data_IF_793841160470
#
_entry.id   IF_793841160470
#
_cell.length_a   1.000
_cell.length_b   1.000
_cell.length_c   1.000
_cell.angle_alpha   90.00
_cell.angle_beta   90.00
_cell.angle_gamma   90.00
#
_symmetry.space_group_name_H-M   'P 1'
#
loop_
_entity.id
_entity.type
_entity.pdbx_description
1 polymer ?
#
# COMPACT_ATOMS: atom_id res chain seq x y z
N UNK A 1 -8.20 5.78 13.89
CA UNK A 1 -8.12 5.29 12.37
C UNK A 1 -7.97 3.69 13.13
N UNK A 2 -8.49 2.76 12.36
CA UNK A 2 -8.36 1.71 12.38
C UNK A 2 -7.78 0.96 11.80
N UNK A 3 -6.73 -0.04 12.31
CA UNK A 3 -6.13 -1.10 11.37
C UNK A 3 -6.78 -1.43 9.32
N UNK A 4 -7.95 -1.65 10.23
CA UNK A 4 -8.70 -2.08 8.95
C UNK A 4 -8.95 -1.05 7.56
N UNK A 5 -9.35 0.41 8.49
CA UNK A 5 -9.24 1.43 7.41
C UNK A 5 -8.15 1.97 6.85
N UNK A 6 -6.55 1.86 7.48
CA UNK A 6 -5.60 1.93 7.15
C UNK A 6 -5.12 1.21 6.03
N UNK A 7 -5.43 0.02 6.32
CA UNK A 7 -5.28 -0.68 4.38
C UNK A 7 -5.81 -0.78 3.44
N UNK A 8 -7.16 -0.16 3.95
CA UNK A 8 -8.42 -0.06 2.49
C UNK A 8 -7.71 1.73 1.82
N UNK A 9 -7.46 2.57 3.12
CA UNK A 9 -6.67 3.54 2.08
C UNK A 9 -5.59 3.65 1.27
N UNK A 10 -4.68 2.45 2.34
CA UNK A 10 -2.84 2.28 1.28
C UNK A 10 -3.66 1.58 0.03
N UNK A 11 -4.62 0.72 -0.27
CA UNK A 11 -4.95 -0.20 -1.26
C UNK A 11 -5.86 1.58 -2.37
N UNK A 12 -6.49 2.11 -1.90
CA UNK A 12 -6.98 2.70 -2.50
C UNK A 12 -5.99 3.90 -3.52
N UNK A 13 -5.40 4.56 -2.52
CA UNK A 13 -4.25 5.26 -2.52
C UNK A 13 -3.25 5.00 -3.67
N UNK A 14 -2.80 3.41 -3.27
CA UNK A 14 -1.93 3.18 -4.61
C UNK A 14 -2.36 2.68 -5.72
N UNK A 15 -3.82 2.56 -5.90
CA UNK A 15 -4.76 2.57 -7.05
C UNK A 15 -4.56 3.48 -7.94
N UNK A 16 -4.96 5.16 -7.15
CA UNK A 16 -5.44 6.47 -7.60
C UNK A 16 -3.39 6.56 -8.28
N UNK A 17 -2.79 6.41 -7.62
CA UNK A 17 -1.29 6.57 -7.61
C UNK A 17 -0.83 6.25 -9.26
N UNK A 18 -1.17 5.43 -8.97
CA UNK A 18 -0.89 4.47 -10.77
C UNK A 18 -1.90 4.83 -11.60
N UNK A 19 -3.10 5.07 -11.56
CA UNK A 19 -3.94 5.55 -12.70
C UNK A 19 -3.17 6.90 -12.83
N UNK A 20 -2.55 7.95 -11.81
CA UNK A 20 -2.12 9.19 -11.99
C UNK A 20 -0.34 8.83 -12.49
N UNK A 21 -0.01 7.99 -12.57
CA UNK A 21 1.10 7.49 -13.28
C UNK A 21 0.91 7.35 -14.96
N UNK A 22 0.31 6.91 -15.08
CA UNK A 22 0.14 6.78 -16.50
C UNK A 22 -0.78 8.00 -17.29
N UNK A 23 -1.32 9.21 -16.47
CA UNK A 23 -1.57 10.12 -17.40
C UNK A 23 -0.14 11.14 -17.21
N UNK A 24 1.00 10.77 -16.83
CA UNK A 24 1.82 11.82 -16.85
C UNK A 24 2.90 11.37 -18.09
N UNK A 25 2.60 12.64 -18.55
CA UNK A 25 3.93 12.52 -20.07
C UNK A 25 5.31 12.92 -19.25
N UNK A 26 5.95 11.94 -19.85
CA UNK A 26 7.80 12.78 -19.65
C UNK A 26 8.71 11.54 -18.62
N UNK A 27 8.00 9.88 -18.93
CA UNK A 27 8.65 9.12 -17.81
C UNK A 27 8.70 9.05 -16.46
N UNK A 28 7.88 9.84 -15.89
CA UNK A 28 7.53 10.04 -13.95
C UNK A 28 6.42 8.92 -13.96
N UNK A 29 6.10 7.92 -14.60
CA UNK A 29 5.92 6.81 -14.14
C UNK A 29 6.21 5.93 -13.19
N UNK A 30 7.21 5.84 -13.33
CA UNK A 30 8.15 4.61 -13.06
C UNK A 30 8.17 5.17 -11.18
N UNK A 31 8.76 6.52 -10.54
CA UNK A 31 8.38 6.74 -8.81
C UNK A 31 7.48 6.07 -8.49
N UNK A 32 6.02 6.53 -9.60
CA UNK A 32 4.80 6.86 -8.86
C UNK A 32 4.19 5.09 -8.84
N UNK A 33 4.40 4.23 -9.52
CA UNK A 33 4.29 3.06 -9.83
C UNK A 33 4.79 1.94 -8.76
N UNK A 34 6.45 2.39 -8.66
CA UNK A 34 7.03 1.85 -7.27
C UNK A 34 6.56 2.06 -6.36
N UNK A 35 5.86 3.88 -5.65
CA UNK A 35 5.50 3.93 -4.63
C UNK A 35 3.71 3.00 -4.38
N UNK A 36 3.37 2.94 -5.78
CA UNK A 36 2.36 2.43 -5.36
C UNK A 36 2.36 0.19 -4.71
N UNK A 37 3.21 0.15 -5.47
CA UNK A 37 3.18 -1.22 -4.96
C UNK A 37 3.92 -1.39 -3.19
N UNK A 38 5.04 -0.07 -2.84
CA UNK A 38 5.21 -0.01 -1.84
C UNK A 38 4.04 -0.14 -0.50
N UNK A 39 3.03 0.71 -1.09
CA UNK A 39 1.57 0.85 -0.48
C UNK A 39 0.70 -0.03 -0.25
N UNK A 40 0.69 -1.17 -1.34
CA UNK A 40 0.27 -2.58 -1.52
C UNK A 40 0.69 -3.28 -0.23
N UNK A 41 2.31 -3.37 -0.43
CA UNK A 41 2.74 -3.95 0.36
C UNK A 41 3.08 -3.94 1.94
N UNK A 42 2.69 -2.27 2.20
CA UNK A 42 2.90 -2.01 3.61
C UNK A 42 1.32 -2.48 3.67
N UNK A 43 0.15 -2.52 3.13
CA UNK A 43 -1.20 -2.86 3.02
C UNK A 43 -1.41 -4.73 3.69
N UNK A 44 -0.58 -5.09 2.69
CA UNK A 44 -0.28 -6.45 3.38
C UNK A 44 0.15 -6.82 4.54
N UNK A 45 1.09 -5.86 4.99
CA UNK A 45 1.86 -6.18 6.43
C UNK A 45 1.60 -5.70 7.34
N UNK A 46 0.74 -4.71 7.19
CA UNK A 46 -0.70 -4.25 8.28
C UNK A 46 -1.46 -5.14 8.92
N UNK A 47 -1.93 -6.12 8.22
CA UNK A 47 -2.18 -7.43 8.47
C UNK A 47 -1.56 -8.70 9.57
N UNK A 48 -0.21 -8.65 9.22
CA UNK A 48 0.73 -9.44 9.55
C UNK A 48 1.58 -9.20 11.65
N UNK A 49 1.24 -7.61 11.54
CA UNK A 49 1.40 -7.37 12.88
C UNK A 49 0.41 -7.45 13.90
N UNK A 50 -1.14 -7.14 13.30
CA UNK A 50 -2.36 -7.77 14.18
C UNK A 50 -2.68 -9.41 14.95
N UNK A 51 -1.55 -10.27 14.08
CA UNK A 51 -1.23 -11.94 14.83
C UNK A 51 -1.09 -11.33 16.08
N UNK A 52 -1.74 -11.86 17.30
CA UNK A 52 -1.21 -12.14 18.47
C UNK A 52 -0.41 -13.18 18.65
N UNK A 53 0.67 -12.84 19.43
CA UNK A 53 1.92 -13.52 19.31
C UNK A 53 1.30 -14.65 20.38
N UNK A 54 0.72 -15.56 19.52
CA UNK A 54 0.24 -17.17 20.34
C UNK A 54 1.80 -17.90 20.17
N UNK A 55 2.45 -18.07 21.07
CA UNK A 55 3.53 -19.41 21.23
C UNK A 55 4.89 -18.54 21.58
N UNK A 56 5.52 -18.00 23.25
CA UNK A 56 6.47 -18.72 23.28
C UNK A 56 5.59 -19.50 24.81
N UNK A 57 5.93 -20.78 24.79
CA UNK A 57 6.09 -21.73 25.70
C UNK A 57 7.44 -21.75 25.99
#
# INVERSE_FOLDING_TARGET
MNIASLKQNLYEFAVELRQLAYTMPGGHEDPLVHLSERMIDCAKQVVADGAPVKGAL
#
